data_IF_280457515493
#
_entry.id   IF_280457515493
#
_cell.length_a   1.000
_cell.length_b   1.000
_cell.length_c   1.000
_cell.angle_alpha   90.00
_cell.angle_beta   90.00
_cell.angle_gamma   90.00
#
_symmetry.space_group_name_H-M   'P 1'
#
loop_
_entity.id
_entity.type
_entity.pdbx_description
1 polymer ?
#
# COMPACT_ATOMS: atom_id res chain seq x y z
N UNK A 1 -7.61 -14.50 2.37
CA UNK A 1 -7.61 -13.09 2.71
C UNK A 1 -7.58 -12.63 1.11
N UNK A 2 -8.13 -11.41 1.05
CA UNK A 2 -7.81 -10.29 -0.54
C UNK A 2 -8.06 -8.93 -0.11
N UNK A 3 -7.09 -8.70 -1.15
CA UNK A 3 -7.36 -7.11 -0.71
C UNK A 3 -7.30 -6.23 -2.06
N UNK A 4 -8.26 -4.82 -2.33
CA UNK A 4 -8.65 -3.85 -3.42
C UNK A 4 -7.41 -2.71 -3.53
N UNK A 5 -7.72 -2.35 -4.79
CA UNK A 5 -6.98 -1.27 -4.48
C UNK A 5 -7.65 -0.22 -5.69
N UNK A 6 -7.69 1.01 -4.87
CA UNK A 6 -7.98 2.40 -6.14
C UNK A 6 -6.93 2.79 -7.26
N UNK A 7 -6.88 2.84 -7.84
CA UNK A 7 -6.13 3.78 -8.74
C UNK A 7 -6.28 4.78 -9.44
N UNK A 8 -7.72 5.38 -9.60
CA UNK A 8 -7.96 6.81 -9.90
C UNK A 8 -8.92 7.34 -8.82
N UNK A 9 -8.57 8.68 -8.56
CA UNK A 9 -7.92 9.34 -8.88
C UNK A 9 -6.22 9.49 -8.80
N UNK A 10 -6.09 8.21 -7.38
CA UNK A 10 -4.93 8.34 -7.02
C UNK A 10 -5.22 6.51 -6.70
N UNK A 11 -3.39 5.86 -5.54
CA UNK A 11 -4.01 4.75 -4.78
C UNK A 11 -4.25 4.75 -3.42
N UNK A 12 -4.90 4.30 -3.36
CA UNK A 12 -5.70 3.46 -1.72
C UNK A 12 -5.99 2.36 -1.61
N UNK A 13 -5.81 1.43 -0.82
CA UNK A 13 -6.33 0.39 0.26
C UNK A 13 -7.83 0.72 -0.08
N UNK A 14 -8.75 -0.23 -0.73
CA UNK A 14 -10.55 0.11 -0.87
C UNK A 14 -10.82 -0.86 0.04
N UNK A 15 -10.75 -2.47 -0.07
CA UNK A 15 -11.13 -3.21 0.62
C UNK A 15 -9.87 -4.27 1.30
N UNK A 16 -10.25 -4.90 2.84
CA UNK A 16 -9.22 -5.87 3.02
C UNK A 16 -10.07 -6.83 3.49
N UNK A 17 -10.51 -8.14 3.02
CA UNK A 17 -11.55 -8.94 3.17
C UNK A 17 -10.80 -10.29 3.83
N UNK A 18 -10.69 -10.90 4.67
CA UNK A 18 -11.14 -12.04 5.21
C UNK A 18 -11.93 -13.22 4.25
N UNK A 19 -11.61 -14.15 3.55
CA UNK A 19 -12.09 -15.08 3.22
C UNK A 19 -12.31 -16.64 3.78
N UNK A 20 -11.37 -16.62 4.82
CA UNK A 20 -12.01 -17.90 5.48
C UNK A 20 -12.80 -18.32 6.08
N UNK A 21 -13.49 -17.11 7.62
CA UNK A 21 -14.27 -17.48 8.29
C UNK A 21 -15.48 -16.50 7.71
N UNK A 22 -15.43 -15.31 7.40
CA UNK A 22 -16.61 -14.43 7.13
C UNK A 22 -17.04 -13.88 5.93
N UNK A 23 -16.14 -13.94 5.38
CA UNK A 23 -15.94 -13.59 3.94
C UNK A 23 -16.54 -12.24 3.89
N UNK A 24 -15.47 -11.39 4.69
CA UNK A 24 -16.36 -9.66 5.38
C UNK A 24 -15.44 -9.24 4.93
N UNK A 25 -15.42 -7.73 4.96
CA UNK A 25 -14.52 -7.07 4.65
C UNK A 25 -13.92 -6.24 6.44
N UNK A 26 -12.69 -6.25 6.71
CA UNK A 26 -11.71 -6.21 8.04
C UNK A 26 -11.81 -4.55 7.93
N UNK A 27 -11.52 -3.83 6.70
CA UNK A 27 -11.29 -2.84 6.64
C UNK A 27 -12.00 -1.50 7.34
N UNK A 28 -11.66 -1.05 8.17
CA UNK A 28 -12.36 0.16 8.81
C UNK A 28 -12.15 2.31 8.39
N UNK A 29 -11.00 2.17 7.80
CA UNK A 29 -11.16 3.22 7.21
C UNK A 29 -9.89 3.45 5.76
N UNK A 30 -9.90 4.66 5.20
CA UNK A 30 -8.51 4.40 4.14
C UNK A 30 -7.95 5.34 4.90
N UNK A 31 -6.85 5.16 4.52
CA UNK A 31 -5.50 6.08 5.07
C UNK A 31 -4.31 6.22 4.02
N UNK A 32 -3.41 7.21 4.26
CA UNK A 32 -2.19 7.25 3.22
C UNK A 32 -1.01 6.03 3.28
N UNK A 33 -0.70 5.40 2.20
CA UNK A 33 -0.43 3.70 2.40
C UNK A 33 1.18 4.18 3.05
N UNK A 34 1.88 5.24 3.40
CA UNK A 34 2.75 5.52 4.71
C UNK A 34 2.80 6.96 4.45
N UNK A 35 3.44 7.52 5.78
CA UNK A 35 3.88 8.74 5.33
C UNK A 35 5.40 8.48 5.71
N UNK A 36 6.20 9.45 5.12
CA UNK A 36 7.98 9.72 5.20
C UNK A 36 8.09 11.43 5.62
N UNK A 37 9.42 10.91 5.85
CA UNK A 37 9.81 12.71 6.36
C UNK A 37 11.10 12.62 5.63
N UNK A 38 11.47 13.85 4.38
CA UNK A 38 12.71 13.85 3.47
C UNK A 38 12.92 15.71 4.31
N UNK A 39 14.38 15.40 4.83
CA UNK A 39 14.50 16.92 5.46
C UNK A 39 13.81 17.73 6.32
N UNK A 40 12.93 17.20 7.04
CA UNK A 40 11.94 17.85 8.20
C UNK A 40 10.46 18.02 7.08
N UNK A 41 10.25 18.05 5.93
CA UNK A 41 8.75 18.23 5.67
C UNK A 41 8.39 16.46 5.52
N UNK A 42 7.28 16.16 5.66
CA UNK A 42 6.25 15.16 6.00
C UNK A 42 5.87 15.01 4.73
N UNK A 43 5.55 14.18 4.22
CA UNK A 43 5.01 13.45 2.97
C UNK A 43 3.84 12.15 3.20
N UNK A 44 2.57 12.44 2.50
CA UNK A 44 1.88 11.08 2.29
C UNK A 44 2.38 10.45 1.42
N UNK A 45 1.68 9.19 1.60
CA UNK A 45 2.30 8.61 0.04
C UNK A 45 0.75 7.92 -0.49
N UNK A 46 0.37 8.20 -1.27
CA UNK A 46 -0.98 8.05 -1.92
C UNK A 46 -1.70 9.30 -2.15
N UNK A 47 -2.05 10.09 -2.55
CA UNK A 47 -3.18 11.15 -2.77
C UNK A 47 -4.54 11.21 -2.13
N UNK A 48 -5.02 10.08 -1.84
CA UNK A 48 -6.54 9.92 -1.79
C UNK A 48 -6.84 10.53 -0.17
N UNK A 49 -7.47 11.58 0.03
CA UNK A 49 -8.26 11.89 1.27
C UNK A 49 -9.62 11.11 1.12
N UNK A 50 -9.77 9.98 2.17
CA UNK A 50 -11.25 9.55 2.22
C UNK A 50 -12.39 10.35 2.77
N UNK A 51 -12.11 11.54 3.66
CA UNK A 51 -13.18 12.38 4.10
C UNK A 51 -14.44 12.07 4.78
N UNK A 52 -14.00 10.70 5.61
CA UNK A 52 -14.86 9.74 6.33
C UNK A 52 -13.98 8.98 7.77
N UNK A 53 -14.95 8.98 8.72
CA UNK A 53 -14.86 8.62 10.18
C UNK A 53 -13.89 7.16 9.79
N UNK A 54 -13.17 6.96 11.07
CA UNK A 54 -12.43 6.00 11.19
C UNK A 54 -13.55 4.50 11.50
N UNK A 55 -14.35 4.47 12.38
CA UNK A 55 -15.06 3.79 13.22
C UNK A 55 -15.78 2.36 12.00
N UNK A 56 -15.64 2.91 10.95
CA UNK A 56 -16.33 1.74 10.12
C UNK A 56 -16.67 2.53 8.54
N UNK A 57 -15.62 1.64 7.70
CA UNK A 57 -15.42 2.14 6.19
C UNK A 57 -17.13 2.62 5.43
N UNK A 58 -17.54 3.51 5.99
CA UNK A 58 -18.82 3.73 5.08
C UNK A 58 -18.13 4.05 3.25
N UNK A 59 -17.94 3.40 2.42
CA UNK A 59 -18.27 3.14 1.09
C UNK A 59 -18.84 4.33 0.42
N UNK A 60 -19.66 4.23 0.39
CA UNK A 60 -20.69 5.19 -0.06
C UNK A 60 -20.72 6.41 0.40
N UNK A 61 -20.04 6.92 1.78
CA UNK A 61 -19.94 8.76 1.53
C UNK A 61 -18.44 8.72 1.40
N UNK A 62 -17.05 7.57 1.56
CA UNK A 62 -15.84 7.63 0.43
C UNK A 62 -16.11 8.34 -0.45
N UNK A 63 -16.80 7.33 -1.64
CA UNK A 63 -16.87 7.58 -2.98
C UNK A 63 -17.66 9.04 -3.21
N UNK A 64 -18.36 9.88 -2.20
CA UNK A 64 -18.86 10.87 -3.04
C UNK A 64 -17.93 12.26 -2.19
N UNK A 65 -16.85 11.75 -1.41
CA UNK A 65 -16.66 12.55 -0.31
C UNK A 65 -14.48 12.95 -0.74
N UNK A 66 -14.57 11.59 -1.48
CA UNK A 66 -12.93 11.59 -1.67
C UNK A 66 -12.40 12.70 -2.43
N UNK A 67 -11.38 13.33 -2.29
CA UNK A 67 -10.88 14.52 -2.94
C UNK A 67 -9.44 13.76 -2.74
N UNK A 68 -8.35 14.48 -3.60
CA UNK A 68 -7.12 14.46 -3.89
C UNK A 68 -6.26 15.34 -3.32
N UNK A 69 -5.02 14.96 -2.31
CA UNK A 69 -3.94 15.37 -1.82
C UNK A 69 -2.51 15.92 -2.45
N UNK A 70 -2.45 17.00 -3.12
CA UNK A 70 -1.82 17.77 -3.91
C UNK A 70 -0.56 18.06 -3.35
N UNK A 71 -0.22 17.81 -1.80
CA UNK A 71 1.20 17.45 -1.71
C UNK A 71 1.47 16.04 -1.06
N UNK A 72 0.80 14.93 -1.35
CA UNK A 72 1.14 13.87 -1.41
C UNK A 72 2.06 13.30 -2.88
N UNK A 73 2.86 12.06 -2.03
CA UNK A 73 3.25 11.46 -3.40
C UNK A 73 2.74 10.66 -4.27
N UNK A 74 2.37 10.48 -5.14
CA UNK A 74 1.37 10.41 -5.93
C UNK A 74 1.43 9.07 -7.16
N UNK A 75 0.76 8.41 -7.35
CA UNK A 75 0.87 7.28 -7.72
C UNK A 75 1.11 7.33 -9.35
N UNK A 76 2.05 6.39 -9.92
CA UNK A 76 2.91 6.33 -11.18
C UNK A 76 2.42 4.85 -11.92
N UNK A 77 2.34 3.67 -11.42
CA UNK A 77 2.41 2.61 -11.79
C UNK A 77 2.81 1.51 -10.51
N UNK A 78 2.67 0.39 -10.92
CA UNK A 78 2.70 -0.93 -10.15
C UNK A 78 3.32 -2.19 -11.01
N UNK A 79 3.64 -2.61 -10.32
CA UNK A 79 4.42 -4.38 -11.26
C UNK A 79 3.84 -5.90 -9.87
N UNK A 80 3.53 -6.66 -10.49
CA UNK A 80 2.81 -7.73 -10.06
C UNK A 80 3.68 -9.04 -10.15
N UNK A 81 4.39 -9.28 -9.30
CA UNK A 81 5.30 -10.80 -9.16
C UNK A 81 4.85 -11.89 -7.58
N UNK A 82 6.19 -12.33 -7.61
CA UNK A 82 6.10 -13.38 -6.67
C UNK A 82 6.92 -12.87 -5.21
N UNK A 83 7.24 -12.72 -4.25
CA UNK A 83 7.70 -12.90 -3.02
C UNK A 83 9.33 -12.85 -3.48
N UNK A 84 10.20 -12.15 -3.00
CA UNK A 84 11.45 -12.11 -3.36
C UNK A 84 12.02 -12.20 -1.91
N UNK A 85 13.07 -12.86 -1.70
CA UNK A 85 14.01 -12.86 -0.39
C UNK A 85 14.50 -11.93 -0.28
N UNK A 86 14.66 -11.28 1.14
CA UNK A 86 14.96 -9.50 1.15
C UNK A 86 16.26 -9.40 1.09
N UNK A 87 17.08 -10.39 1.63
CA UNK A 87 18.63 -11.16 1.42
C UNK A 87 18.66 -12.66 1.70
N UNK A 88 20.12 -12.79 0.97
CA UNK A 88 20.38 -14.25 1.28
C UNK A 88 20.69 -15.11 2.28
N UNK A 89 18.85 -15.80 2.24
CA UNK A 89 18.92 -16.52 3.86
C UNK A 89 18.78 -17.87 3.47
N UNK A 90 19.19 -18.94 4.28
CA UNK A 90 19.15 -20.09 4.16
C UNK A 90 18.13 -20.50 5.10
N UNK A 91 17.11 -21.32 5.35
CA UNK A 91 16.90 -21.68 6.02
C UNK A 91 17.27 -22.68 6.73
N UNK A 92 17.55 -22.03 8.16
CA UNK A 92 18.32 -23.38 9.33
C UNK A 92 17.52 -23.13 10.91
N UNK A 93 17.92 -23.29 11.61
CA UNK A 93 17.30 -23.51 13.25
C UNK A 93 16.26 -23.96 13.19
N UNK A 94 16.20 -25.30 13.23
CA UNK A 94 14.63 -26.14 13.55
C UNK A 94 13.28 -25.34 12.29
N UNK A 95 14.28 -24.91 11.27
CA UNK A 95 13.17 -24.34 10.06
C UNK A 95 12.58 -25.82 9.55
N UNK A 96 10.96 -26.19 9.09
CA UNK A 96 11.06 -27.54 8.84
C UNK A 96 11.97 -27.83 7.38
N UNK A 97 12.17 -29.18 7.28
CA UNK A 97 12.63 -29.54 6.00
C UNK A 97 12.01 -29.36 4.78
N UNK A 98 11.09 -29.15 4.57
CA UNK A 98 10.27 -28.88 3.56
C UNK A 98 9.55 -27.26 3.20
N UNK A 99 10.37 -26.62 4.07
CA UNK A 99 9.60 -25.31 4.28
C UNK A 99 10.59 -24.53 2.53
N UNK A 100 9.33 -24.15 1.90
CA UNK A 100 9.80 -22.89 0.68
C UNK A 100 10.28 -22.01 1.25
N UNK A 101 11.40 -21.82 0.58
CA UNK A 101 11.91 -20.21 0.49
C UNK A 101 11.98 -19.69 -0.46
N UNK A 102 12.27 -18.46 -1.41
CA UNK A 102 10.95 -17.19 -0.63
C UNK A 102 9.98 -17.96 -0.83
N UNK A 103 8.43 -17.54 0.83
CA UNK A 103 7.65 -17.84 0.30
C UNK A 103 6.46 -17.85 -0.60
N UNK A 104 5.50 -18.99 -0.69
CA UNK A 104 4.74 -18.69 -1.97
C UNK A 104 3.35 -17.59 -1.50
N UNK A 105 2.97 -17.05 -2.72
CA UNK A 105 2.01 -15.97 -2.16
C UNK A 105 2.55 -14.75 -3.82
N UNK A 106 1.70 -13.43 -3.65
CA UNK A 106 1.72 -12.49 -4.37
C UNK A 106 2.67 -11.35 -4.08
N UNK A 107 3.50 -10.89 -5.07
CA UNK A 107 4.14 -9.74 -3.86
C UNK A 107 3.79 -7.89 -5.17
N UNK A 108 3.39 -7.17 -4.89
CA UNK A 108 2.79 -6.35 -6.04
C UNK A 108 3.64 -4.63 -5.07
N UNK A 109 4.57 -4.43 -5.98
CA UNK A 109 5.34 -3.13 -5.94
C UNK A 109 4.78 -1.89 -6.26
N UNK A 110 4.30 -0.94 -5.86
CA UNK A 110 3.53 0.27 -6.08
C UNK A 110 4.71 1.58 -6.18
N UNK A 111 4.90 2.07 -7.32
CA UNK A 111 5.52 3.14 -7.44
C UNK A 111 4.93 4.66 -7.50
N UNK A 112 5.26 5.42 -6.74
CA UNK A 112 5.15 6.74 -6.52
C UNK A 112 5.89 7.98 -6.69
N UNK A 113 5.49 9.42 -7.01
CA UNK A 113 6.07 10.44 -7.72
C UNK A 113 5.98 11.43 -6.56
N UNK A 114 7.08 12.31 -6.30
CA UNK A 114 7.07 13.49 -5.43
C UNK A 114 5.84 14.15 -6.23
N UNK A 115 5.31 15.30 -5.24
CA UNK A 115 4.50 16.06 -5.86
C UNK A 115 5.05 17.09 -6.22
N UNK A 116 4.28 17.99 -7.23
CA UNK A 116 4.78 19.26 -8.55
C UNK A 116 5.24 20.15 -7.30
N UNK A 117 4.70 20.76 -6.03
CA UNK A 117 5.31 21.54 -5.28
C UNK A 117 6.16 20.82 -4.44
N UNK A 118 6.84 19.77 -4.92
CA UNK A 118 8.40 19.34 -4.24
C UNK A 118 9.47 20.26 -4.01
N UNK A 119 10.60 20.69 -3.27
CA UNK A 119 11.35 21.00 -3.22
C UNK A 119 12.47 20.42 -4.24
N UNK A 120 13.00 21.30 -5.02
CA UNK A 120 13.94 20.55 -6.02
C UNK A 120 14.24 18.80 -5.49
N UNK A 121 15.33 19.31 -4.77
CA UNK A 121 15.78 18.14 -3.79
C UNK A 121 14.74 16.71 -3.62
N UNK A 122 13.55 17.06 -3.71
CA UNK A 122 12.89 15.85 -3.18
C UNK A 122 12.13 15.55 -4.65
N UNK A 123 12.38 16.45 -5.50
CA UNK A 123 11.48 16.16 -7.11
C UNK A 123 11.91 14.90 -7.40
N UNK A 124 12.84 14.03 -7.81
CA UNK A 124 13.18 13.23 -7.85
C UNK A 124 13.16 11.77 -7.12
N UNK A 125 13.06 12.02 -6.30
CA UNK A 125 12.91 11.24 -4.95
C UNK A 125 11.30 9.91 -5.70
N UNK A 126 11.74 8.38 -5.93
CA UNK A 126 10.65 7.74 -6.58
C UNK A 126 10.32 6.65 -4.78
N UNK A 127 9.52 6.90 -4.59
CA UNK A 127 8.67 5.74 -3.83
C UNK A 127 7.98 4.69 -4.24
N UNK A 128 8.37 3.44 -3.26
CA UNK A 128 7.96 2.17 -3.71
C UNK A 128 7.62 1.44 -2.39
N UNK A 129 5.58 1.38 -2.27
CA UNK A 129 5.09 0.53 -1.43
C UNK A 129 4.93 -0.78 -1.93
N UNK A 130 5.91 -1.96 -1.07
CA UNK A 130 5.92 -3.03 -1.69
C UNK A 130 4.73 -4.04 -0.59
N UNK A 131 3.67 -4.85 -1.27
CA UNK A 131 2.77 -5.53 0.07
C UNK A 131 2.94 -6.89 -0.84
N UNK A 132 3.17 -7.60 0.45
CA UNK A 132 3.05 -8.95 -0.05
C UNK A 132 2.05 -9.89 0.60
N UNK A 133 1.45 -11.25 -0.18
CA UNK A 133 0.04 -11.97 0.24
C UNK A 133 0.61 -13.33 0.00
N UNK A 134 0.87 -13.92 1.42
CA UNK A 134 1.28 -15.52 1.32
C UNK A 134 0.33 -16.33 1.47
N UNK A 135 0.46 -17.35 0.60
CA UNK A 135 -0.56 -18.51 1.03
C UNK A 135 -0.51 -19.24 1.85
#
# INVERSE_FOLDING_TARGET
ISREFLLDPDFATIDFRDLHETNSSILRCVKPEAAITLDGIEYNIGGVLPNTQCAYFNRTDFWKAKSLDTKAFHFSTYEVGVPKAPFAYTPKRFAPADIEWPPKGIHLSVYFKAPYFAPLSHKYVTVVVNYEMYD
#
